data_IF_695851202431
#
_entry.id   IF_695851202431
#
_cell.length_a   1.000
_cell.length_b   1.000
_cell.length_c   1.000
_cell.angle_alpha   90.00
_cell.angle_beta   90.00
_cell.angle_gamma   90.00
#
_symmetry.space_group_name_H-M   'P 1'
#
loop_
_entity.id
_entity.type
_entity.pdbx_description
1 polymer ?
#
# COMPACT_ATOMS: atom_id res chain seq x y z
N UNK A 1 -30.59 14.17 -2.06
CA UNK A 1 -29.58 13.52 -2.18
C UNK A 1 -29.08 12.57 -3.05
N UNK A 2 -28.45 12.69 -4.20
CA UNK A 2 -29.17 11.98 -5.69
C UNK A 2 -28.19 10.79 -5.92
N UNK A 3 -28.77 9.52 -6.08
CA UNK A 3 -28.00 8.63 -7.04
C UNK A 3 -26.76 8.88 -7.79
N UNK A 4 -27.41 9.94 -8.89
CA UNK A 4 -26.16 10.75 -9.64
C UNK A 4 -25.22 10.63 -8.86
N UNK A 5 -25.00 11.58 -7.45
CA UNK A 5 -23.86 11.91 -7.07
C UNK A 5 -22.91 10.50 -6.74
N UNK A 6 -23.44 9.57 -6.18
CA UNK A 6 -23.15 8.32 -5.74
C UNK A 6 -21.94 7.39 -7.01
N UNK A 7 -23.10 7.85 -8.31
CA UNK A 7 -22.71 6.85 -9.32
C UNK A 7 -21.73 8.08 -10.18
N UNK A 8 -21.28 9.25 -9.76
CA UNK A 8 -20.16 9.65 -10.37
C UNK A 8 -18.82 9.60 -9.21
N UNK A 9 -18.91 9.03 -8.47
CA UNK A 9 -17.78 8.41 -7.27
C UNK A 9 -17.05 7.28 -8.19
N UNK A 10 -17.86 6.39 -8.80
CA UNK A 10 -17.75 5.02 -9.75
C UNK A 10 -17.06 5.30 -11.51
N UNK A 11 -17.85 6.38 -12.09
CA UNK A 11 -17.29 7.12 -13.01
C UNK A 11 -16.10 7.89 -13.13
N UNK A 12 -15.93 8.42 -12.07
CA UNK A 12 -15.15 9.79 -12.21
C UNK A 12 -13.52 9.66 -10.96
N UNK A 13 -12.83 8.84 -11.12
CA UNK A 13 -12.24 8.72 -9.84
C UNK A 13 -11.50 9.83 -9.27
N UNK A 14 -11.36 9.65 -8.17
CA UNK A 14 -11.08 10.87 -7.05
C UNK A 14 -9.70 10.99 -7.31
N UNK A 15 -9.25 12.19 -7.98
CA UNK A 15 -8.02 12.32 -8.37
C UNK A 15 -7.11 12.53 -6.93
N UNK A 16 -6.30 11.66 -6.12
CA UNK A 16 -5.53 11.07 -5.21
C UNK A 16 -4.26 11.58 -5.35
N UNK A 17 -4.23 13.00 -4.54
CA UNK A 17 -2.14 13.39 -4.81
C UNK A 17 -1.51 12.22 -3.61
N UNK A 18 -0.27 12.03 -4.04
CA UNK A 18 0.74 11.21 -3.97
C UNK A 18 0.35 10.83 -2.57
N UNK A 19 0.61 11.93 -1.78
CA UNK A 19 0.70 11.75 -0.18
C UNK A 19 -0.62 11.33 0.26
N UNK A 20 -1.68 11.13 -0.64
CA UNK A 20 -3.22 10.18 -0.03
C UNK A 20 -3.04 9.20 -0.25
N UNK A 21 -2.19 8.53 -1.72
CA UNK A 21 -2.20 7.41 -2.12
C UNK A 21 -1.50 6.09 -0.96
N UNK A 22 -0.43 7.52 -0.48
CA UNK A 22 0.44 6.23 0.33
C UNK A 22 -0.63 6.48 1.83
N UNK A 23 -1.08 7.15 2.11
CA UNK A 23 -1.93 7.05 3.32
C UNK A 23 -3.01 5.92 3.75
N UNK A 24 -3.70 6.19 2.66
CA UNK A 24 -4.41 4.38 1.89
C UNK A 24 -3.58 3.34 2.45
N UNK A 25 -2.34 3.10 1.92
CA UNK A 25 -1.45 2.15 1.30
C UNK A 25 -0.95 1.99 2.12
N UNK A 26 -0.77 2.63 3.58
CA UNK A 26 -0.07 2.22 4.66
C UNK A 26 -1.08 1.15 5.41
N UNK A 27 -2.46 1.69 6.00
CA UNK A 27 -2.83 0.93 6.81
C UNK A 27 -3.70 -0.96 6.23
N UNK A 28 -3.74 -0.70 4.62
CA UNK A 28 -3.75 -1.69 4.19
C UNK A 28 -2.82 -3.00 3.99
N UNK A 29 -1.10 -2.10 4.28
CA UNK A 29 -0.48 -2.95 3.95
C UNK A 29 0.08 -3.60 5.70
N UNK A 30 -0.49 -2.48 6.47
CA UNK A 30 0.02 -2.92 7.88
C UNK A 30 -0.86 -4.38 8.33
N UNK A 31 -2.41 -4.02 7.98
CA UNK A 31 -3.13 -5.23 8.08
C UNK A 31 -2.61 -6.36 7.61
N UNK A 32 -2.40 -6.39 6.24
CA UNK A 32 -2.03 -8.05 5.78
C UNK A 32 -0.51 -8.28 6.69
N UNK A 33 0.09 -7.23 6.89
CA UNK A 33 1.54 -7.94 7.99
C UNK A 33 1.38 -8.24 9.48
N UNK A 34 0.42 -7.65 9.71
CA UNK A 34 -0.61 -8.02 11.11
C UNK A 34 -0.51 -9.16 11.44
N UNK A 35 -2.06 -9.64 10.11
CA UNK A 35 -2.52 -11.08 10.34
C UNK A 35 -1.83 -11.87 9.76
N UNK A 36 -0.45 -11.89 8.81
CA UNK A 36 0.56 -12.89 8.49
C UNK A 36 1.78 -13.06 9.74
N UNK A 37 2.28 -12.20 10.48
CA UNK A 37 2.77 -11.91 11.47
C UNK A 37 1.99 -12.66 12.37
N UNK A 38 0.69 -12.35 12.83
CA UNK A 38 -0.05 -13.00 13.97
C UNK A 38 0.20 -15.04 13.72
N UNK A 39 -0.55 -15.36 12.63
CA UNK A 39 -0.36 -16.81 11.83
C UNK A 39 0.98 -17.27 12.19
N UNK A 40 2.26 -16.80 11.91
CA UNK A 40 3.11 -17.41 11.87
C UNK A 40 3.91 -17.16 12.56
N UNK A 41 3.98 -16.34 13.86
CA UNK A 41 4.75 -16.36 14.79
C UNK A 41 4.44 -16.88 16.41
N UNK A 42 5.54 -17.83 16.99
CA UNK A 42 5.07 -18.86 18.07
C UNK A 42 4.75 -17.62 19.25
N UNK A 43 5.89 -16.41 19.57
CA UNK A 43 5.80 -15.40 20.47
C UNK A 43 4.98 -13.92 19.67
N UNK A 44 3.80 -14.09 20.52
CA UNK A 44 3.18 -12.21 20.51
C UNK A 44 3.40 -11.50 20.46
N UNK A 45 4.41 -11.07 21.69
CA UNK A 45 4.94 -10.05 21.98
C UNK A 45 5.93 -9.45 20.78
N UNK A 46 6.01 -9.99 19.97
CA UNK A 46 7.06 -9.40 18.69
C UNK A 46 6.34 -9.29 17.53
N UNK A 47 5.05 -9.81 17.34
CA UNK A 47 4.11 -9.46 16.30
C UNK A 47 4.15 -8.06 15.92
N UNK A 48 4.29 -6.87 16.99
CA UNK A 48 3.62 -5.60 16.28
C UNK A 48 5.29 -5.00 15.68
N UNK A 49 6.39 -5.29 16.19
CA UNK A 49 7.35 -4.99 15.55
C UNK A 49 7.83 -5.71 14.49
N UNK A 50 7.54 -6.92 13.94
CA UNK A 50 7.80 -7.88 13.04
C UNK A 50 6.57 -7.56 11.69
N UNK A 51 5.62 -7.15 12.31
CA UNK A 51 4.69 -6.18 11.36
C UNK A 51 4.66 -5.11 10.83
N UNK A 52 5.26 -4.23 11.20
CA UNK A 52 6.32 -2.89 10.72
C UNK A 52 6.82 -2.97 10.35
N UNK A 53 8.22 -3.90 10.79
CA UNK A 53 9.30 -4.06 9.57
C UNK A 53 8.54 -4.69 8.54
N UNK A 54 7.95 -5.83 8.31
CA UNK A 54 7.19 -6.46 7.34
C UNK A 54 6.58 -4.96 6.16
N UNK A 55 5.42 -4.55 7.01
CA UNK A 55 5.16 -3.26 5.72
C UNK A 55 5.93 -2.26 5.25
N UNK A 56 6.91 -2.12 6.25
CA UNK A 56 8.20 -1.11 5.45
C UNK A 56 8.66 -1.92 4.21
N UNK A 57 9.02 -3.25 4.54
CA UNK A 57 9.75 -4.05 3.64
C UNK A 57 8.80 -4.53 2.11
N UNK A 58 7.21 -4.41 2.38
CA UNK A 58 6.36 -4.51 0.93
C UNK A 58 6.42 -3.53 0.31
N UNK A 59 6.51 -2.10 1.45
CA UNK A 59 6.14 -0.59 0.68
C UNK A 59 7.88 -0.40 0.04
N UNK A 60 8.82 -0.92 0.73
CA UNK A 60 9.99 -0.55 -0.23
C UNK A 60 10.36 -1.44 -1.17
N UNK A 61 9.69 -2.50 -1.18
CA UNK A 61 9.84 -3.38 -2.37
C UNK A 61 8.85 -3.30 -3.91
N UNK A 62 7.63 -2.59 -3.27
CA UNK A 62 6.89 -2.36 -4.28
C UNK A 62 7.32 -0.61 -5.13
N UNK A 63 7.89 -0.03 -4.20
CA UNK A 63 8.61 1.56 -4.63
C UNK A 63 9.76 1.25 -5.36
N UNK A 64 10.92 0.60 -5.10
CA UNK A 64 11.65 -0.55 -6.06
C UNK A 64 11.60 -0.74 -7.27
N UNK A 65 10.39 -1.39 -7.21
CA UNK A 65 9.97 -2.11 -8.23
C UNK A 65 9.47 -0.48 -9.74
N UNK A 66 8.65 0.03 -8.83
CA UNK A 66 7.97 1.58 -9.69
C UNK A 66 9.55 2.35 -10.33
N UNK A 67 10.07 2.38 -9.66
CA UNK A 67 11.32 3.01 -9.65
C UNK A 67 12.24 2.38 -11.04
N UNK A 68 12.31 0.98 -10.96
CA UNK A 68 13.48 0.60 -11.96
C UNK A 68 12.33 0.63 -13.09
N UNK A 69 10.81 0.23 -13.42
CA UNK A 69 10.41 0.33 -14.26
C UNK A 69 10.45 1.97 -14.95
N UNK A 70 10.72 2.88 -13.85
CA UNK A 70 10.94 4.32 -14.64
C UNK A 70 12.00 4.50 -15.15
N UNK A 71 13.31 4.16 -14.73
CA UNK A 71 14.42 4.17 -15.19
C UNK A 71 14.75 3.52 -16.34
N UNK A 72 13.87 2.58 -16.50
CA UNK A 72 14.21 1.43 -17.29
C UNK A 72 13.22 2.06 -18.90
N UNK A 73 12.37 2.72 -18.38
CA UNK A 73 11.43 3.77 -19.50
C UNK A 73 12.29 4.50 -19.81
N UNK A 74 12.92 5.58 -19.11
CA UNK A 74 13.45 6.70 -19.18
C UNK A 74 14.94 6.04 -20.16
N UNK A 75 15.40 5.07 -20.04
CA UNK A 75 16.21 4.66 -20.46
C UNK A 75 16.32 4.16 -22.28
N UNK A 76 15.07 4.05 -22.24
CA UNK A 76 14.42 3.11 -23.98
C UNK A 76 13.90 4.48 -24.52
N UNK A 77 13.39 5.24 -23.71
CA UNK A 77 12.77 6.30 -24.46
C UNK A 77 13.77 7.45 -24.16
#
# INVERSE_FOLDING_TARGET
>A
MNALLLASLFITGVPMTGGQRLAMMVPLCLSVAVVYKTTRCENLREVPVAALVLCVTILFGMYAVGLGLFLLFKIMV
#
